data_IF_235176331780
#
_entry.id   IF_235176331780
#
_cell.length_a   1.000
_cell.length_b   1.000
_cell.length_c   1.000
_cell.angle_alpha   90.00
_cell.angle_beta   90.00
_cell.angle_gamma   90.00
#
_symmetry.space_group_name_H-M   'P 1'
#
loop_
_entity.id
_entity.type
_entity.pdbx_description
1 polymer ?
#
# COMPACT_ATOMS: atom_id res chain seq x y z
N UNK A 1 -34.75 -17.06 12.46
CA UNK A 1 -35.19 -16.44 13.70
C UNK A 1 -33.93 -16.48 15.01
N UNK A 2 -33.13 -17.46 14.56
CA UNK A 2 -31.82 -17.08 15.83
C UNK A 2 -30.77 -16.36 15.60
N UNK A 3 -30.76 -16.41 14.10
CA UNK A 3 -29.86 -15.75 13.56
C UNK A 3 -29.46 -14.19 13.81
N UNK A 4 -30.42 -13.40 13.65
CA UNK A 4 -31.00 -12.18 14.09
C UNK A 4 -31.06 -11.60 15.18
N UNK A 5 -31.42 -12.50 16.46
CA UNK A 5 -31.34 -12.38 17.76
C UNK A 5 -29.88 -12.33 17.93
N UNK A 6 -29.06 -13.36 17.87
CA UNK A 6 -27.46 -13.55 18.04
C UNK A 6 -26.69 -12.49 17.66
N UNK A 7 -27.22 -11.83 16.14
CA UNK A 7 -26.44 -10.38 15.08
C UNK A 7 -26.70 -9.60 16.43
N UNK A 8 -28.07 -9.02 16.68
CA UNK A 8 -28.65 -8.17 17.79
C UNK A 8 -27.61 -7.97 18.83
N UNK A 9 -27.11 -8.69 19.67
CA UNK A 9 -26.52 -9.32 21.15
C UNK A 9 -25.34 -9.86 20.76
N UNK A 10 -24.54 -9.72 20.12
CA UNK A 10 -23.25 -10.09 19.31
C UNK A 10 -23.10 -8.54 18.95
N UNK A 11 -23.34 -7.86 17.97
CA UNK A 11 -23.18 -7.05 16.76
C UNK A 11 -22.27 -7.94 15.71
N UNK A 12 -22.76 -7.33 14.65
CA UNK A 12 -21.75 -8.24 13.48
C UNK A 12 -20.21 -7.59 13.79
N UNK A 13 -19.20 -8.76 13.38
CA UNK A 13 -17.71 -9.07 13.21
C UNK A 13 -17.02 -7.57 12.81
N UNK A 14 -17.53 -7.78 11.71
CA UNK A 14 -17.29 -6.01 10.25
C UNK A 14 -17.57 -4.87 11.80
N UNK A 15 -18.61 -4.70 12.30
CA UNK A 15 -18.89 -3.40 13.03
C UNK A 15 -17.95 -3.68 14.25
N UNK A 16 -17.48 -4.73 14.72
CA UNK A 16 -16.55 -4.51 15.43
C UNK A 16 -14.78 -4.28 15.21
N UNK A 17 -14.73 -4.82 13.91
CA UNK A 17 -13.47 -4.67 13.57
C UNK A 17 -13.54 -2.89 13.20
N UNK A 18 -14.32 -2.48 12.22
CA UNK A 18 -14.36 -1.22 12.22
C UNK A 18 -14.28 0.02 13.33
N UNK A 19 -14.81 -0.39 14.39
CA UNK A 19 -14.85 0.15 15.62
C UNK A 19 -13.30 0.01 15.99
N UNK A 20 -12.45 -1.07 16.04
CA UNK A 20 -11.24 -1.18 16.65
C UNK A 20 -10.23 -0.30 15.29
N UNK A 21 -10.75 -0.11 14.43
CA UNK A 21 -9.76 0.46 13.27
C UNK A 21 -9.70 2.20 13.16
N UNK A 22 -10.72 2.67 14.08
CA UNK A 22 -10.98 3.98 14.34
C UNK A 22 -10.06 4.76 14.60
N UNK A 23 -9.09 4.30 15.68
CA UNK A 23 -8.48 5.00 16.63
C UNK A 23 -6.70 5.28 15.21
N UNK A 24 -7.04 4.30 14.19
CA UNK A 24 -5.68 4.32 13.35
C UNK A 24 -6.02 4.72 12.05
N UNK A 25 -7.44 4.90 12.32
CA UNK A 25 -7.44 5.80 11.06
C UNK A 25 -7.71 7.73 11.43
N UNK A 26 -8.04 8.03 13.25
CA UNK A 26 -8.13 8.98 13.42
C UNK A 26 -6.27 9.61 13.37
N UNK A 27 -5.28 8.48 13.49
CA UNK A 27 -3.36 8.63 13.20
C UNK A 27 -3.42 9.49 11.96
N UNK A 28 -3.89 8.39 11.03
CA UNK A 28 -3.98 8.36 9.63
C UNK A 28 -4.07 10.01 9.50
N UNK A 29 -5.45 10.70 9.46
CA UNK A 29 -6.32 11.86 9.37
C UNK A 29 -5.55 12.83 9.98
N UNK A 30 -4.71 12.33 11.45
CA UNK A 30 -4.08 14.00 12.24
C UNK A 30 -2.84 14.36 11.48
N UNK A 31 -2.25 12.90 10.85
CA UNK A 31 -0.66 12.97 10.31
C UNK A 31 -1.07 13.55 9.06
N UNK A 32 -1.74 13.21 8.06
CA UNK A 32 -2.38 13.94 6.96
C UNK A 32 -2.67 15.33 7.03
N UNK A 33 -3.18 16.15 8.21
CA UNK A 33 -3.11 17.31 8.39
C UNK A 33 -2.36 18.51 7.84
N UNK A 34 -1.09 17.51 8.70
CA UNK A 34 0.12 18.28 8.62
C UNK A 34 0.93 17.93 7.48
N UNK A 35 0.76 17.20 6.75
CA UNK A 35 1.04 17.16 5.30
C UNK A 35 0.59 18.20 4.40
N UNK A 36 -0.13 18.68 4.47
CA UNK A 36 -1.09 20.03 3.76
C UNK A 36 -0.17 21.01 3.39
N UNK A 37 1.10 21.72 4.45
CA UNK A 37 1.70 23.06 4.41
C UNK A 37 2.87 22.16 3.95
N UNK A 38 3.35 20.99 3.48
CA UNK A 38 4.79 20.37 2.88
C UNK A 38 4.68 20.49 1.72
N UNK A 39 5.68 21.02 1.35
CA UNK A 39 6.38 20.87 -0.47
C UNK A 39 6.60 19.28 -0.84
N UNK A 40 6.61 18.94 -2.27
CA UNK A 40 6.49 17.71 -2.66
C UNK A 40 8.06 17.30 -2.17
N UNK A 41 8.74 18.02 -2.22
CA UNK A 41 9.78 17.39 -1.87
C UNK A 41 10.28 16.90 -1.06
N UNK A 42 9.99 17.71 0.46
CA UNK A 42 9.76 16.92 1.60
C UNK A 42 8.66 15.88 1.39
N UNK A 43 7.32 15.37 1.33
CA UNK A 43 6.65 15.17 1.68
C UNK A 43 7.48 13.03 0.92
N UNK A 44 8.37 13.58 -0.42
CA UNK A 44 8.87 12.31 -1.29
C UNK A 44 9.75 12.47 -0.39
N UNK A 45 10.70 13.04 0.40
CA UNK A 45 11.98 12.45 1.04
C UNK A 45 11.72 11.52 2.43
N UNK A 46 10.53 12.53 2.90
CA UNK A 46 9.55 11.39 4.40
C UNK A 46 9.73 9.63 3.97
N UNK A 47 8.85 9.54 2.86
CA UNK A 47 8.91 8.13 2.21
C UNK A 47 9.89 7.14 2.41
N UNK A 48 11.12 8.61 1.29
CA UNK A 48 12.41 7.76 0.70
C UNK A 48 13.18 7.72 2.59
N UNK A 49 12.87 8.70 3.49
CA UNK A 49 13.95 8.05 4.88
C UNK A 49 13.71 6.82 5.54
N UNK A 50 11.98 6.70 5.20
CA UNK A 50 11.46 5.17 6.13
C UNK A 50 11.86 4.17 5.08
N UNK A 51 12.24 4.27 3.97
CA UNK A 51 12.83 3.08 3.25
C UNK A 51 13.72 3.01 3.46
N UNK A 52 14.31 4.00 3.48
CA UNK A 52 16.64 3.96 4.23
C UNK A 52 16.71 3.41 5.13
N UNK A 53 16.19 3.70 5.98
CA UNK A 53 15.66 3.28 7.77
C UNK A 53 15.53 2.12 7.77
N UNK A 54 14.29 1.17 6.78
CA UNK A 54 14.14 -0.06 6.98
C UNK A 54 15.26 -0.94 6.20
N UNK A 55 15.52 -0.34 5.43
CA UNK A 55 16.97 -1.12 4.47
C UNK A 55 18.15 -1.47 5.65
N UNK A 56 18.49 -0.15 5.73
CA UNK A 56 19.53 -0.42 6.96
C UNK A 56 19.24 -0.98 8.19
N UNK A 57 18.30 -0.84 8.49
CA UNK A 57 17.80 -1.52 9.64
C UNK A 57 17.38 -3.45 9.48
N UNK A 58 17.47 -3.49 8.71
CA UNK A 58 17.10 -5.10 7.64
C UNK A 58 18.78 -5.70 7.60
N UNK A 59 19.80 -4.79 7.18
CA UNK A 59 21.13 -5.23 7.00
C UNK A 59 21.35 -5.77 8.01
N UNK A 60 21.52 -4.87 9.23
CA UNK A 60 21.72 -4.48 10.79
C UNK A 60 21.42 -5.80 11.38
N UNK A 61 20.04 -6.00 11.22
CA UNK A 61 19.09 -7.27 11.86
C UNK A 61 19.79 -8.58 11.68
N UNK A 62 19.81 -8.43 10.34
CA UNK A 62 20.21 -10.02 9.25
C UNK A 62 22.22 -10.02 10.00
N UNK A 63 22.54 -9.03 10.13
CA UNK A 63 23.89 -9.25 10.71
C UNK A 63 23.46 -9.78 12.08
N UNK A 64 23.30 -9.52 12.74
CA UNK A 64 23.09 -9.91 14.17
C UNK A 64 22.32 -11.05 14.56
N UNK A 65 21.59 -11.59 13.11
CA UNK A 65 20.40 -12.66 13.20
C UNK A 65 21.73 -13.87 12.81
N UNK A 66 22.09 -13.54 11.68
CA UNK A 66 24.00 -14.15 11.44
C UNK A 66 24.86 -14.90 12.84
N UNK A 67 25.45 -14.35 13.52
CA UNK A 67 25.81 -14.61 14.84
C UNK A 67 24.68 -15.91 15.67
N UNK A 68 24.15 -16.03 15.47
CA UNK A 68 22.95 -16.59 16.25
C UNK A 68 22.94 -17.70 16.18
N UNK A 69 23.83 -18.81 15.30
CA UNK A 69 23.50 -20.19 14.97
C UNK A 69 21.80 -20.92 14.51
N UNK A 70 21.71 -19.84 14.30
CA UNK A 70 19.73 -20.13 13.38
C UNK A 70 20.23 -20.69 12.19
N UNK A 71 18.98 -21.07 11.32
CA UNK A 71 19.06 -21.94 10.33
C UNK A 71 18.36 -20.61 9.29
N UNK A 72 19.17 -21.22 8.47
CA UNK A 72 18.03 -20.00 7.19
C UNK A 72 16.48 -19.44 7.38
N UNK A 73 15.76 -20.72 7.40
CA UNK A 73 14.30 -19.75 7.44
C UNK A 73 14.08 -19.70 8.44
N UNK A 74 14.53 -19.40 9.80
CA UNK A 74 14.71 -18.97 10.98
C UNK A 74 15.02 -17.80 11.07
N UNK A 75 15.71 -17.23 10.43
CA UNK A 75 16.36 -15.90 9.74
C UNK A 75 15.37 -14.94 8.93
N UNK A 76 14.85 -15.80 8.32
CA UNK A 76 13.84 -15.42 7.44
C UNK A 76 12.56 -14.93 8.30
N UNK A 77 12.20 -15.63 8.59
CA UNK A 77 10.92 -15.81 9.63
C UNK A 77 11.11 -14.75 10.65
N UNK A 78 12.59 -14.33 11.16
CA UNK A 78 12.65 -13.32 12.06
C UNK A 78 13.09 -12.15 11.45
N UNK A 79 13.70 -11.93 10.15
CA UNK A 79 13.32 -10.79 9.23
C UNK A 79 11.92 -9.86 8.85
N UNK A 80 11.16 -10.92 8.62
CA UNK A 80 9.57 -11.13 8.30
C UNK A 80 8.90 -10.78 9.32
N UNK A 81 8.84 -10.80 10.45
CA UNK A 81 8.28 -10.27 11.78
C UNK A 81 8.84 -8.74 12.08
N UNK A 82 10.43 -8.75 12.01
CA UNK A 82 10.76 -7.40 12.08
C UNK A 82 9.91 -6.57 11.12
N UNK A 83 10.38 -6.80 9.12
CA UNK A 83 9.47 -5.87 8.63
C UNK A 83 7.99 -5.92 8.88
N UNK A 84 7.51 -6.53 9.51
CA UNK A 84 6.02 -6.37 9.43
C UNK A 84 5.49 -5.42 10.85
N UNK A 85 6.32 -5.60 11.79
CA UNK A 85 6.56 -4.75 12.89
C UNK A 85 6.55 -3.60 12.52
N UNK A 86 7.55 -2.72 11.65
CA UNK A 86 8.05 -1.37 11.25
C UNK A 86 6.65 -0.66 10.11
N UNK A 87 6.55 -2.11 9.47
CA UNK A 87 5.39 -1.22 8.45
C UNK A 87 4.20 -1.24 9.71
N UNK A 88 3.48 -1.87 10.77
CA UNK A 88 2.93 -1.50 11.09
C UNK A 88 2.71 -0.14 12.01
N UNK A 89 4.15 0.06 12.76
CA UNK A 89 4.38 0.81 13.38
C UNK A 89 4.34 1.90 12.22
N UNK A 90 4.91 2.10 11.31
CA UNK A 90 4.73 3.61 10.13
C UNK A 90 3.57 3.44 9.12
N UNK A 91 2.52 2.61 9.74
CA UNK A 91 1.20 2.86 8.96
C UNK A 91 0.58 3.85 8.11
N UNK A 92 -0.01 4.46 9.42
CA UNK A 92 -0.51 6.02 9.67
C UNK A 92 0.56 6.59 9.01
N UNK A 93 1.66 7.01 9.13
CA UNK A 93 2.60 8.05 8.40
C UNK A 93 2.19 7.92 6.75
N UNK A 94 3.07 6.39 6.37
CA UNK A 94 2.80 6.07 4.87
C UNK A 94 1.09 6.45 3.99
N UNK A 95 0.13 5.89 5.02
CA UNK A 95 -0.78 6.26 4.67
C UNK A 95 -1.62 7.20 4.59
N UNK A 96 -1.00 8.51 5.38
CA UNK A 96 -1.12 10.11 4.99
C UNK A 96 -0.60 10.52 4.06
N UNK A 97 0.59 9.92 3.91
CA UNK A 97 1.27 10.55 2.73
C UNK A 97 1.05 9.89 1.31
N UNK A 98 0.12 8.70 0.99
CA UNK A 98 -0.18 8.65 0.04
C UNK A 98 -1.66 9.09 -0.60
N UNK A 99 -2.49 9.26 0.73
CA UNK A 99 -3.51 10.48 0.87
C UNK A 99 -3.28 11.52 0.34
N UNK A 100 -2.61 11.90 0.89
CA UNK A 100 -1.82 13.67 0.41
C UNK A 100 -1.16 13.56 -1.08
N UNK A 101 -0.62 12.35 -1.49
CA UNK A 101 0.01 12.52 -2.89
C UNK A 101 -1.49 12.50 -3.68
N UNK A 102 -2.10 11.75 -3.87
CA UNK A 102 -3.68 11.29 -4.30
C UNK A 102 -4.15 12.72 -4.28
N UNK A 103 -4.40 13.67 -3.37
CA UNK A 103 -5.06 15.56 -3.05
C UNK A 103 -4.01 16.06 -3.74
N UNK A 104 -2.89 15.87 -4.14
CA UNK A 104 -2.01 16.71 -4.93
C UNK A 104 -1.87 16.51 -6.35
N UNK A 105 -2.53 14.75 -6.27
CA UNK A 105 -2.82 15.06 -8.36
C UNK A 105 -4.16 15.46 -8.45
N UNK A 106 -5.10 15.28 -7.42
CA UNK A 106 -6.39 16.40 -8.14
C UNK A 106 -6.26 17.79 -9.27
N UNK A 107 -7.27 18.10 -9.98
CA UNK A 107 -6.75 18.95 -11.11
C UNK A 107 -5.75 18.86 -12.24
N UNK A 108 -5.01 17.43 -12.22
CA UNK A 108 -3.65 17.46 -12.87
C UNK A 108 -4.45 16.57 -14.18
N UNK A 109 -4.34 16.99 -15.50
CA UNK A 109 -4.68 15.75 -16.63
C UNK A 109 -3.70 14.75 -16.61
N UNK A 110 -4.02 13.59 -16.38
CA UNK A 110 -3.75 12.20 -16.60
C UNK A 110 -4.06 11.78 -17.87
N UNK A 111 -3.02 10.59 -18.38
CA UNK A 111 -3.02 9.94 -19.64
C UNK A 111 -2.91 8.41 -19.13
N UNK A 112 -4.30 8.00 -19.35
CA UNK A 112 -4.53 5.96 -18.84
C UNK A 112 -4.93 5.60 -20.23
N UNK A 113 -4.39 4.74 -21.05
CA UNK A 113 -4.80 3.75 -21.88
C UNK A 113 -5.12 4.65 -23.17
N UNK A 114 -3.99 5.54 -23.58
CA UNK A 114 -4.14 6.73 -24.63
C UNK A 114 -5.29 8.03 -24.33
N UNK A 115 -6.28 7.74 -23.15
CA UNK A 115 -7.21 8.94 -23.01
C UNK A 115 -6.88 9.92 -21.63
N UNK A 116 -7.18 10.83 -21.84
CA UNK A 116 -7.04 11.98 -21.18
C UNK A 116 -8.06 12.41 -19.85
N UNK A 117 -7.53 11.74 -18.80
CA UNK A 117 -8.37 12.04 -17.26
C UNK A 117 -8.40 12.93 -16.57
N UNK A 118 -8.92 13.52 -15.64
CA UNK A 118 -8.86 14.42 -14.69
C UNK A 118 -8.63 13.49 -13.43
N UNK A 119 -7.54 13.66 -12.65
CA UNK A 119 -7.68 13.23 -11.38
C UNK A 119 -8.30 13.61 -10.67
N UNK A 120 -9.67 12.97 -9.56
CA UNK A 120 -10.27 13.61 -8.77
C UNK A 120 -10.57 13.10 -7.75
N UNK A 121 -9.33 12.01 -6.98
CA UNK A 121 -9.82 10.76 -6.43
C UNK A 121 -8.81 11.39 -5.57
N UNK A 122 -9.19 10.99 -4.26
CA UNK A 122 -9.20 11.18 -2.71
C UNK A 122 -9.47 10.04 -1.57
N UNK A 123 -8.35 9.33 -0.84
CA UNK A 123 -9.12 8.27 -0.24
C UNK A 123 -10.30 8.92 0.98
N UNK A 124 -11.40 8.29 1.13
CA UNK A 124 -11.99 8.41 2.24
C UNK A 124 -11.91 7.09 3.05
N UNK A 125 -12.81 7.67 4.72
CA UNK A 125 -11.94 6.50 5.37
C UNK A 125 -12.73 5.17 5.42
N UNK A 126 -13.44 4.55 4.62
CA UNK A 126 -13.64 3.53 4.46
C UNK A 126 -13.02 2.95 3.76
N UNK A 127 -12.14 3.78 2.74
CA UNK A 127 -11.22 3.18 1.89
C UNK A 127 -9.59 2.99 2.34
N UNK A 128 -9.50 3.87 3.94
CA UNK A 128 -8.08 3.68 4.74
C UNK A 128 -8.89 2.14 5.51
N UNK A 129 -10.05 2.24 5.86
CA UNK A 129 -9.91 0.75 6.45
C UNK A 129 -9.69 -0.54 5.36
N UNK A 130 -10.27 -0.40 4.33
CA UNK A 130 -10.10 -1.26 3.47
C UNK A 130 -8.77 -1.93 2.91
N UNK A 131 -7.72 -0.60 3.58
CA UNK A 131 -6.67 -0.54 3.15
C UNK A 131 -5.17 -1.39 4.41
N UNK A 132 -6.62 -0.32 5.23
CA UNK A 132 -5.62 -1.84 6.62
C UNK A 132 -5.81 -3.43 6.59
N UNK A 133 -7.04 -3.57 5.94
CA UNK A 133 -7.46 -5.22 6.07
C UNK A 133 -6.85 -6.06 4.66
N UNK A 134 -6.88 -5.20 4.24
CA UNK A 134 -5.92 -5.88 3.09
C UNK A 134 -4.47 -6.16 3.56
N UNK A 135 -3.69 -5.30 4.23
CA UNK A 135 -2.65 -5.19 4.75
C UNK A 135 -2.35 -5.84 5.91
N UNK A 136 -3.40 -6.33 6.41
CA UNK A 136 -3.31 -7.46 7.16
C UNK A 136 -3.49 -9.20 6.80
N UNK A 137 -3.32 -9.17 5.62
CA UNK A 137 -3.70 -10.31 4.59
C UNK A 137 -5.33 -10.37 5.08
N UNK A 138 -5.73 -10.05 4.98
CA UNK A 138 -7.62 -10.19 5.24
C UNK A 138 -8.01 -9.83 3.52
N UNK A 139 -9.14 -10.63 3.85
CA UNK A 139 -10.23 -9.54 1.90
C UNK A 139 -11.10 -8.69 2.85
N UNK A 140 -11.04 -7.66 1.99
CA UNK A 140 -11.90 -6.56 1.73
C UNK A 140 -12.91 -6.41 0.67
N UNK A 141 -14.35 -7.20 1.16
CA UNK A 141 -15.00 -6.97 0.77
C UNK A 141 -15.90 -5.44 0.19
N UNK A 142 -15.81 -5.03 -0.61
CA UNK A 142 -16.35 -3.78 -1.33
C UNK A 142 -17.46 -3.86 -2.41
N UNK A 143 -18.06 -2.84 -2.59
CA UNK A 143 -19.26 -2.85 -4.24
C UNK A 143 -18.55 -2.29 -5.04
N UNK A 144 -18.80 -2.57 -6.06
CA UNK A 144 -18.55 -2.10 -7.26
C UNK A 144 -18.70 -0.50 -7.49
N UNK A 145 -17.79 0.18 -7.99
CA UNK A 145 -17.49 1.70 -7.72
C UNK A 145 -16.89 2.63 -6.29
N UNK A 146 -16.85 1.46 -5.32
CA UNK A 146 -16.32 1.95 -4.36
C UNK A 146 -14.80 2.26 -4.03
N UNK A 147 -14.10 2.15 -5.23
CA UNK A 147 -12.99 2.78 -5.38
C UNK A 147 -11.83 1.93 -5.46
N UNK A 148 -12.21 0.40 -5.04
CA UNK A 148 -11.22 -0.76 -4.88
C UNK A 148 -9.60 -0.74 -5.38
N UNK A 149 -9.32 -0.17 -6.84
CA UNK A 149 -8.03 0.17 -7.59
C UNK A 149 -7.19 1.32 -6.51
N UNK A 150 -8.03 1.99 -6.08
CA UNK A 150 -7.39 3.38 -5.50
C UNK A 150 -7.06 3.03 -3.89
N UNK A 151 -8.00 1.98 -2.98
CA UNK A 151 -7.65 1.72 -1.80
C UNK A 151 -6.22 0.66 -1.89
N UNK A 152 -6.18 -0.12 -2.86
CA UNK A 152 -4.77 -1.06 -2.93
C UNK A 152 -3.37 -0.37 -2.90
N UNK A 153 -4.05 0.79 -3.23
CA UNK A 153 -2.46 1.45 -3.24
C UNK A 153 -1.72 2.24 -2.14
N UNK A 154 -2.64 1.98 -0.94
CA UNK A 154 -2.53 1.63 0.47
C UNK A 154 -1.33 0.98 0.65
N UNK A 155 -2.37 -0.52 0.84
CA UNK A 155 -1.14 -1.65 1.23
C UNK A 155 -0.08 -1.41 0.05
N UNK A 156 0.19 -1.12 -1.09
CA UNK A 156 1.23 -1.49 -1.88
C UNK A 156 2.51 -0.63 -1.85
N UNK A 157 2.10 0.94 -1.98
CA UNK A 157 3.21 1.89 -1.33
C UNK A 157 3.59 1.19 0.59
N UNK A 158 2.91 1.18 1.36
CA UNK A 158 3.09 0.31 2.22
C UNK A 158 4.44 -0.55 2.58
N UNK A 159 4.00 -1.66 1.47
CA UNK A 159 4.98 -3.01 1.60
C UNK A 159 6.07 -2.47 0.31
N UNK A 160 5.86 -1.42 -0.52
CA UNK A 160 7.08 -0.95 -1.40
C UNK A 160 8.24 -0.98 -0.61
N UNK A 161 8.10 -0.46 0.98
CA UNK A 161 9.10 0.35 1.64
C UNK A 161 9.98 -0.91 1.97
N UNK A 162 9.98 -2.13 1.49
CA UNK A 162 10.64 -3.13 1.76
C UNK A 162 11.62 -3.55 0.82
N UNK A 163 11.56 -2.94 -0.63
CA UNK A 163 12.22 -2.90 -1.15
C UNK A 163 12.44 -4.66 -1.95
N UNK A 164 11.84 -5.78 -1.36
CA UNK A 164 11.05 -6.80 -1.87
C UNK A 164 10.55 -7.07 -3.34
N UNK A 165 9.97 -5.72 -3.61
CA UNK A 165 8.76 -5.79 -4.89
C UNK A 165 7.45 -6.52 -4.24
N UNK A 166 6.40 -5.71 -5.05
CA UNK A 166 5.12 -5.54 -4.63
C UNK A 166 4.46 -6.28 -5.92
N UNK A 167 3.73 -7.13 -6.06
CA UNK A 167 3.07 -8.09 -7.10
C UNK A 167 1.50 -7.60 -7.04
N UNK A 168 0.89 -6.84 -7.69
CA UNK A 168 -0.36 -6.75 -8.14
C UNK A 168 -1.30 -7.14 -8.87
N UNK A 169 -1.75 -8.26 -8.75
CA UNK A 169 -2.50 -9.40 -9.40
C UNK A 169 -3.96 -8.67 -9.89
N UNK A 170 -3.91 -8.75 -11.29
CA UNK A 170 -5.12 -8.64 -11.60
C UNK A 170 -5.81 -9.82 -12.92
N UNK A 171 -7.55 -9.43 -12.93
CA UNK A 171 -7.49 -10.89 -13.85
C UNK A 171 -7.48 -10.72 -15.25
N UNK A 172 -6.89 -9.90 -15.78
CA UNK A 172 -6.47 -9.99 -17.52
C UNK A 172 -6.03 -9.15 -17.42
N UNK A 173 -5.17 -8.87 -18.71
CA UNK A 173 -3.93 -7.58 -19.63
C UNK A 173 -4.42 -6.18 -19.58
N UNK A 174 -5.87 -5.94 -19.70
CA UNK A 174 -6.09 -4.94 -19.72
C UNK A 174 -6.50 -4.30 -18.56
N UNK A 175 -6.74 -4.82 -17.35
CA UNK A 175 -6.53 -4.42 -16.03
C UNK A 175 -5.61 -4.00 -15.35
N UNK A 176 -4.20 -5.15 -15.77
CA UNK A 176 -3.54 -4.78 -15.58
C UNK A 176 -2.18 -3.87 -15.76
N UNK A 177 -3.05 -3.04 -17.36
CA UNK A 177 -2.36 -1.88 -17.50
C UNK A 177 -3.01 -0.72 -17.38
N UNK A 178 -4.26 -0.96 -17.46
CA UNK A 178 -5.05 0.48 -16.86
C UNK A 178 -4.63 0.68 -15.60
N UNK A 179 -4.52 0.00 -14.87
CA UNK A 179 -4.31 0.18 -13.45
C UNK A 179 -2.79 0.31 -12.84
N UNK A 180 -1.84 -0.11 -13.60
CA UNK A 180 -0.49 0.49 -13.76
C UNK A 180 -0.21 1.97 -13.96
N UNK A 181 -1.34 2.36 -15.52
CA UNK A 181 -1.39 3.65 -15.80
C UNK A 181 -1.50 4.46 -14.64
N UNK A 182 -3.00 4.15 -14.31
CA UNK A 182 -3.80 5.32 -13.70
C UNK A 182 -2.77 5.40 -12.44
N UNK A 183 -2.73 3.93 -11.64
CA UNK A 183 -2.71 4.41 -9.82
C UNK A 183 -0.85 4.72 -10.20
N UNK A 184 -0.32 4.50 -10.90
CA UNK A 184 1.10 5.07 -11.16
C UNK A 184 1.39 5.77 -10.67
N UNK A 185 0.72 6.79 -10.91
CA UNK A 185 0.94 8.46 -10.49
C UNK A 185 1.18 8.88 -9.45
N UNK A 186 0.60 7.90 -8.40
CA UNK A 186 0.93 7.72 -6.90
C UNK A 186 2.14 6.87 -6.80
N UNK A 187 2.64 6.09 -7.64
CA UNK A 187 3.79 5.54 -6.92
C UNK A 187 4.98 6.17 -7.44
N UNK A 188 4.77 7.02 -8.98
CA UNK A 188 6.07 7.59 -9.55
C UNK A 188 6.07 9.16 -8.56
N UNK A 189 5.25 9.71 -7.87
CA UNK A 189 5.12 10.78 -7.13
C UNK A 189 6.49 10.58 -6.22
N UNK A 190 5.92 9.11 -5.28
CA UNK A 190 6.97 8.65 -4.18
C UNK A 190 8.67 8.43 -5.08
N UNK A 191 8.81 8.46 -6.21
CA UNK A 191 10.18 7.66 -7.07
C UNK A 191 9.65 6.36 -6.37
N UNK A 192 8.79 5.45 -7.09
CA UNK A 192 8.95 4.05 -6.94
C UNK A 192 8.51 3.87 -8.28
N UNK A 193 9.32 2.44 -8.87
CA UNK A 193 9.32 2.34 -10.19
C UNK A 193 8.06 1.38 -10.12
N UNK A 194 7.43 1.31 -11.32
CA UNK A 194 6.20 1.03 -11.71
C UNK A 194 6.30 -0.10 -13.11
N UNK A 195 6.53 -1.42 -13.08
CA UNK A 195 6.60 -2.24 -14.73
C UNK A 195 5.14 -2.79 -14.58
N UNK A 196 4.65 -3.06 -15.30
CA UNK A 196 3.60 -4.07 -16.01
C UNK A 196 3.63 -5.09 -16.47
N UNK A 197 3.41 -6.56 -16.10
CA UNK A 197 3.84 -7.01 -16.74
C UNK A 197 2.08 -7.68 -17.76
N UNK A 198 2.46 -8.55 -18.94
CA UNK A 198 1.47 -8.58 -19.81
C UNK A 198 1.70 -10.28 -20.59
N UNK A 199 0.85 -10.91 -20.87
CA UNK A 199 0.66 -11.91 -21.33
C UNK A 199 1.79 -12.40 -22.60
N UNK A 200 1.67 -11.37 -23.70
CA UNK A 200 2.92 -11.53 -24.33
C UNK A 200 4.15 -11.21 -24.08
N UNK A 201 4.74 -10.90 -23.14
CA UNK A 201 5.96 -10.17 -23.12
C UNK A 201 6.46 -11.66 -23.02
N UNK A 202 8.20 -11.22 -23.66
CA UNK A 202 8.95 -11.92 -23.49
C UNK A 202 9.54 -12.02 -22.14
N UNK A 203 10.59 -13.26 -21.93
CA UNK A 203 11.12 -13.33 -21.00
C UNK A 203 12.39 -12.52 -20.70
N UNK A 204 12.81 -12.17 -20.93
CA UNK A 204 13.48 -10.62 -21.08
C UNK A 204 12.78 -9.11 -20.50
N UNK A 205 11.72 -9.30 -20.74
CA UNK A 205 10.84 -8.02 -20.68
C UNK A 205 10.63 -8.03 -19.43
N UNK A 206 9.60 -9.42 -19.15
CA UNK A 206 9.39 -10.12 -17.48
C UNK A 206 10.06 -9.81 -16.60
N UNK A 207 11.66 -10.44 -17.12
CA UNK A 207 12.49 -10.35 -16.27
C UNK A 207 12.96 -8.28 -15.46
N UNK A 208 13.00 -7.55 -16.73
CA UNK A 208 12.92 -5.90 -16.45
C UNK A 208 11.80 -5.52 -15.82
N UNK A 209 10.38 -6.38 -15.87
CA UNK A 209 9.29 -5.28 -15.06
C UNK A 209 9.41 -5.83 -13.72
N UNK A 210 9.84 -7.18 -13.21
CA UNK A 210 9.84 -7.77 -11.96
C UNK A 210 10.88 -6.95 -10.95
N UNK A 211 12.30 -6.47 -11.68
CA UNK A 211 12.86 -5.80 -10.65
C UNK A 211 12.65 -3.91 -10.71
N UNK A 212 11.05 -3.78 -10.77
CA UNK A 212 10.33 -2.43 -10.25
C UNK A 212 9.94 -2.35 -8.94
N UNK A 213 9.82 -1.55 -8.11
CA UNK A 213 8.99 -1.33 -6.80
C UNK A 213 7.96 -1.85 -6.84
N UNK A 214 6.93 -2.06 -7.71
CA UNK A 214 5.56 -2.31 -8.02
C UNK A 214 5.47 -3.09 -9.49
N UNK A 215 4.87 -4.45 -9.40
CA UNK A 215 4.84 -5.08 -10.73
C UNK A 215 2.88 -5.39 -10.69
#
# INVERSE_FOLDING_TARGET
>A
MIGTIISKIFGNKSAKDIKRLKPKIQQINDYYKNLKSWSDEKLIKEYQDLKTTLSSKIIQKKKDLNDQNLNLLEIDNKLHEFETNFLNENLHIVYAIVKDVARRLCGKEIIVMNQKLDWNMIHYDEQLIGGIVLHQGKVAEMKTGEGKTLVSTLPIVLNALTGRGVHVITVNDYLAERDSQWMGYIYEFLNLSVGCNLSQMSNESRRKVYQCDIT
#
